data_IF_111668597353
#
_entry.id   IF_111668597353
#
_cell.length_a   1.000
_cell.length_b   1.000
_cell.length_c   1.000
_cell.angle_alpha   90.00
_cell.angle_beta   90.00
_cell.angle_gamma   90.00
#
_symmetry.space_group_name_H-M   'P 1'
#
loop_
_entity.id
_entity.type
_entity.pdbx_description
1 polymer ?
#
# COMPACT_ATOMS: atom_id res chain seq x y z
N UNK A 1 0.68 -13.91 -44.81
CA UNK A 1 1.13 -14.15 -42.98
C UNK A 1 0.79 -13.14 -42.20
N UNK A 2 0.07 -13.56 -41.12
CA UNK A 2 -1.39 -12.87 -40.30
C UNK A 2 -0.02 -11.95 -39.34
N UNK A 3 0.19 -10.26 -39.16
CA UNK A 3 0.81 -9.63 -38.14
C UNK A 3 -0.52 -10.09 -36.93
N UNK A 4 0.50 -10.75 -35.67
CA UNK A 4 -0.41 -10.23 -34.72
C UNK A 4 0.60 -9.29 -33.48
N UNK A 5 -0.42 -8.19 -33.71
CA UNK A 5 -0.13 -7.01 -32.58
C UNK A 5 0.04 -7.38 -31.31
N UNK A 6 1.29 -7.81 -30.69
CA UNK A 6 1.27 -7.49 -29.28
C UNK A 6 0.84 -6.29 -28.73
N UNK A 7 -0.21 -5.75 -28.66
CA UNK A 7 -0.60 -4.56 -27.53
C UNK A 7 -0.89 -5.02 -26.03
N UNK A 8 -0.33 -5.47 -25.51
CA UNK A 8 -0.25 -5.92 -24.20
C UNK A 8 0.11 -4.64 -23.23
N UNK A 9 -1.65 -4.43 -23.42
CA UNK A 9 -1.88 -3.85 -21.71
C UNK A 9 -1.28 -2.18 -21.39
N UNK A 10 -2.84 -1.79 -21.57
CA UNK A 10 -2.68 -0.19 -20.77
C UNK A 10 -2.24 -0.44 -19.83
N UNK A 11 -0.92 0.18 -19.55
CA UNK A 11 -0.71 0.59 -17.89
C UNK A 11 -1.04 1.23 -17.30
N UNK A 12 -2.65 0.62 -16.78
CA UNK A 12 -3.16 0.50 -16.05
C UNK A 12 -2.06 0.97 -14.46
N UNK A 13 -1.98 2.05 -14.71
CA UNK A 13 -1.40 2.76 -12.77
C UNK A 13 -1.73 2.18 -11.30
N UNK A 14 -1.52 0.74 -11.32
CA UNK A 14 -2.35 -0.80 -10.58
C UNK A 14 -1.95 0.14 -9.29
N UNK A 15 -2.69 0.65 -8.66
CA UNK A 15 -2.68 0.52 -7.20
C UNK A 15 -2.51 -0.64 -6.30
N UNK A 16 -1.81 -0.60 -5.49
CA UNK A 16 -1.83 -1.66 -4.96
C UNK A 16 -2.83 -2.29 -4.46
N UNK A 17 -2.69 -3.92 -4.24
CA UNK A 17 -4.03 -4.84 -4.24
C UNK A 17 -4.21 -4.67 -2.83
N UNK A 18 -5.55 -4.48 -2.57
CA UNK A 18 -5.81 -4.67 -0.86
C UNK A 18 -6.03 -6.02 -0.61
N UNK A 19 -5.53 -6.14 0.61
CA UNK A 19 -5.22 -7.36 0.82
C UNK A 19 -5.80 -7.75 2.16
N UNK A 20 -7.15 -8.30 2.69
CA UNK A 20 -7.99 -8.80 3.91
C UNK A 20 -7.12 -9.50 4.54
N UNK A 21 -7.14 -9.14 6.03
CA UNK A 21 -6.40 -10.22 7.05
C UNK A 21 -7.21 -10.57 8.19
N UNK A 22 -7.35 -11.73 8.66
CA UNK A 22 -8.13 -11.94 10.16
C UNK A 22 -6.95 -12.46 10.94
N UNK A 23 -7.30 -11.75 11.93
CA UNK A 23 -6.46 -12.09 13.44
C UNK A 23 -7.03 -12.94 14.71
N UNK A 24 -6.12 -12.90 15.11
CA UNK A 24 -7.24 -13.75 16.99
C UNK A 24 -8.34 -12.68 17.30
N UNK A 25 -9.20 -12.90 18.12
CA UNK A 25 -10.43 -12.51 19.15
C UNK A 25 -11.11 -11.51 17.76
N UNK A 26 -11.35 -11.80 16.81
CA UNK A 26 -12.33 -11.35 15.67
C UNK A 26 -11.60 -9.83 15.22
N UNK A 27 -10.70 -9.17 15.16
CA UNK A 27 -9.87 -8.27 14.70
C UNK A 27 -9.35 -8.47 13.43
N UNK A 28 -9.75 -7.89 12.81
CA UNK A 28 -9.23 -7.42 11.08
C UNK A 28 -8.84 -6.46 10.77
N UNK A 29 -7.69 -6.60 9.61
CA UNK A 29 -7.41 -5.00 9.19
C UNK A 29 -7.33 -5.43 7.45
N UNK A 30 -7.14 -4.70 6.81
CA UNK A 30 -7.01 -4.94 5.48
C UNK A 30 -5.28 -3.83 5.11
N UNK A 31 -4.58 -4.67 4.08
CA UNK A 31 -3.44 -4.23 3.89
C UNK A 31 -3.11 -3.49 2.20
N UNK A 32 -2.27 -2.75 2.14
CA UNK A 32 -1.61 -2.37 0.53
C UNK A 32 -0.65 -2.19 1.09
N UNK A 33 0.46 -3.24 0.16
CA UNK A 33 2.04 -3.14 0.22
C UNK A 33 2.39 -2.33 -0.91
N UNK A 34 3.38 -1.25 -0.96
CA UNK A 34 4.32 -0.61 -1.61
C UNK A 34 5.71 -1.08 -1.77
N UNK A 35 6.68 -0.66 -2.08
CA UNK A 35 7.95 -1.12 -2.33
C UNK A 35 8.63 -0.33 -1.08
N UNK A 36 8.16 0.77 -0.79
CA UNK A 36 8.86 1.53 0.24
C UNK A 36 8.02 1.39 1.47
N UNK A 37 6.53 1.34 1.68
CA UNK A 37 5.76 1.75 2.67
C UNK A 37 4.43 0.33 2.55
N UNK A 38 3.68 0.13 3.35
CA UNK A 38 2.61 -0.38 4.23
C UNK A 38 1.34 0.09 4.24
N UNK A 39 0.14 0.48 3.92
CA UNK A 39 -0.85 1.09 4.47
C UNK A 39 -1.44 0.10 5.26
N UNK A 40 -2.40 0.12 6.82
CA UNK A 40 -2.63 -0.63 6.81
C UNK A 40 -3.96 0.16 7.81
N UNK A 41 -4.60 -0.52 7.17
CA UNK A 41 -7.12 0.27 7.55
C UNK A 41 -7.47 -0.54 8.20
N UNK A 42 -7.39 -0.62 9.71
CA UNK A 42 -7.89 -1.68 10.53
C UNK A 42 -9.04 -1.01 11.40
N UNK A 43 -9.60 -2.18 12.49
CA UNK A 43 -10.92 -1.28 13.22
C UNK A 43 -9.99 -0.74 14.24
N UNK A 44 -8.84 -0.87 14.78
CA UNK A 44 -7.89 0.41 15.38
C UNK A 44 -7.21 1.40 14.85
N UNK A 45 -8.03 1.71 13.59
CA UNK A 45 -7.43 2.70 12.84
C UNK A 45 -6.50 2.70 11.55
N UNK A 46 -6.17 3.92 11.14
CA UNK A 46 -5.48 3.82 9.79
C UNK A 46 -3.50 3.56 10.04
N UNK A 47 -2.85 2.88 9.53
CA UNK A 47 -1.27 3.35 9.93
C UNK A 47 -0.09 2.91 8.96
N UNK A 48 0.68 3.60 8.18
CA UNK A 48 1.64 3.94 7.44
C UNK A 48 2.66 3.35 7.78
N UNK A 49 3.53 2.48 7.48
CA UNK A 49 4.47 1.35 7.95
C UNK A 49 5.47 1.57 6.45
N UNK A 50 6.84 2.03 6.90
CA UNK A 50 8.16 2.16 6.64
C UNK A 50 8.07 0.49 6.22
N UNK A 51 9.19 0.64 4.71
CA UNK A 51 9.73 -0.61 4.64
C UNK A 51 10.98 -0.71 5.35
N UNK A 52 11.36 -2.14 6.27
CA UNK A 52 12.22 -2.11 6.89
C UNK A 52 13.50 -2.88 6.23
N UNK A 53 14.92 -2.42 6.22
CA UNK A 53 15.82 -3.68 5.60
C UNK A 53 15.95 -4.58 6.29
N UNK A 54 15.92 -6.24 5.29
CA UNK A 54 16.00 -7.13 5.59
C UNK A 54 17.52 -7.77 4.99
N UNK A 55 17.78 -9.03 5.40
CA UNK A 55 18.60 -9.55 4.57
C UNK A 55 18.13 -10.44 3.71
N UNK A 56 17.05 -10.90 3.34
CA UNK A 56 16.19 -11.46 2.50
C UNK A 56 15.61 -10.62 1.63
N UNK A 57 15.98 -10.89 0.32
CA UNK A 57 15.36 -9.67 -0.38
C UNK A 57 14.26 -9.40 -0.79
N UNK A 58 13.36 -10.86 -0.55
CA UNK A 58 11.86 -11.02 -0.98
C UNK A 58 11.14 -10.67 0.86
N UNK A 59 11.84 -10.44 1.53
CA UNK A 59 10.96 -10.02 3.02
C UNK A 59 10.25 -9.17 3.30
N UNK A 60 8.84 -9.76 3.27
CA UNK A 60 8.16 -7.97 3.36
C UNK A 60 7.69 -7.78 4.80
N UNK A 61 8.83 -6.97 5.48
CA UNK A 61 8.99 -5.99 6.77
C UNK A 61 8.65 -4.74 6.52
N UNK A 62 7.43 -4.17 7.19
CA UNK A 62 7.91 -2.98 7.50
C UNK A 62 7.13 -2.47 8.87
N UNK A 63 7.53 -1.24 9.34
CA UNK A 63 7.53 -1.05 10.64
C UNK A 63 7.44 0.40 10.74
N UNK A 64 6.99 1.06 12.11
CA UNK A 64 7.46 2.09 12.62
C UNK A 64 8.09 1.91 14.60
N UNK A 65 8.27 3.06 15.08
CA UNK A 65 8.59 3.06 16.57
C UNK A 65 7.70 1.72 17.39
N UNK A 66 6.24 2.04 16.84
CA UNK A 66 5.35 1.30 17.27
C UNK A 66 4.49 -0.34 17.13
N UNK A 67 4.76 -0.49 15.76
CA UNK A 67 4.45 -1.63 15.20
C UNK A 67 5.40 -2.15 13.99
N UNK A 68 5.85 -3.69 14.11
CA UNK A 68 6.19 -4.29 13.55
C UNK A 68 5.23 -4.95 12.38
N UNK A 69 4.90 -5.11 11.20
CA UNK A 69 4.48 -6.12 10.35
C UNK A 69 5.58 -7.04 9.23
N UNK A 70 5.28 -7.82 9.69
CA UNK A 70 5.91 -9.20 8.47
C UNK A 70 4.91 -10.02 7.77
N UNK A 71 4.94 -9.51 6.47
CA UNK A 71 4.11 -10.43 5.48
C UNK A 71 4.56 -11.69 4.64
N UNK A 72 4.15 -12.03 3.95
CA UNK A 72 4.52 -13.29 3.53
C UNK A 72 4.55 -14.30 3.99
N UNK A 73 4.80 -14.55 5.33
CA UNK A 73 5.02 -15.67 6.20
C UNK A 73 3.69 -17.02 5.90
N UNK A 74 4.75 -18.58 6.19
CA UNK A 74 3.79 -19.47 6.20
C UNK A 74 4.36 -19.85 4.82
N UNK A 75 3.56 -21.34 4.57
CA UNK A 75 3.72 -22.06 3.23
C UNK A 75 3.17 -21.64 1.92
N UNK A 76 1.88 -20.92 2.50
CA UNK A 76 1.56 -20.02 1.67
C UNK A 76 1.84 -18.68 1.27
N UNK A 77 2.54 -18.35 2.20
CA UNK A 77 2.54 -16.93 2.39
C UNK A 77 1.48 -15.69 2.40
N UNK A 78 0.64 -16.37 3.05
CA UNK A 78 -0.83 -15.78 3.42
C UNK A 78 -0.72 -15.36 5.22
N UNK A 79 0.15 -15.46 5.59
CA UNK A 79 0.48 -15.02 7.21
C UNK A 79 0.80 -13.83 7.31
N UNK A 80 0.64 -12.74 7.99
CA UNK A 80 1.18 -11.67 8.45
C UNK A 80 1.69 -11.71 9.94
N UNK A 81 2.62 -11.70 10.43
CA UNK A 81 3.10 -11.35 12.06
C UNK A 81 3.58 -9.70 12.37
N UNK A 82 2.23 -9.53 13.43
CA UNK A 82 2.57 -8.10 14.40
C UNK A 82 2.92 -7.99 15.25
N UNK A 83 3.90 -7.27 15.51
CA UNK A 83 4.58 -7.41 16.60
C UNK A 83 4.80 -5.81 17.31
N UNK A 84 4.15 -5.46 18.15
CA UNK A 84 3.84 -4.10 18.92
C UNK A 84 4.80 -3.90 20.30
N UNK A 85 4.90 -2.59 20.00
CA UNK A 85 6.19 -2.21 20.98
C UNK A 85 5.55 -2.50 22.26
N UNK A 86 6.09 -2.86 23.29
CA UNK A 86 6.05 -3.32 24.26
C UNK A 86 5.25 -4.07 25.02
N UNK A 87 4.62 -5.35 23.74
CA UNK A 87 3.75 -6.36 23.90
C UNK A 87 4.47 -7.49 23.65
N UNK A 88 5.09 -8.60 24.29
CA UNK A 88 6.06 -9.38 23.85
C UNK A 88 5.66 -10.51 23.13
N UNK A 89 4.39 -10.40 23.15
CA UNK A 89 3.49 -11.61 22.15
C UNK A 89 3.28 -10.89 21.04
N UNK A 90 3.64 -11.42 19.64
CA UNK A 90 3.21 -10.89 18.32
C UNK A 90 1.67 -11.68 17.45
N UNK A 91 1.41 -11.15 17.76
CA UNK A 91 -0.24 -11.29 16.60
C UNK A 91 0.02 -12.14 15.66
N UNK A 92 -0.23 -13.28 15.40
CA UNK A 92 -0.42 -13.99 13.90
C UNK A 92 -2.01 -13.96 12.81
N UNK A 93 -1.92 -13.22 12.03
CA UNK A 93 -2.95 -12.92 11.09
C UNK A 93 -3.18 -13.36 9.78
N UNK A 94 -4.00 -14.17 9.18
CA UNK A 94 -4.38 -14.86 8.11
C UNK A 94 -5.17 -14.06 7.09
N UNK A 95 -4.88 -14.47 6.02
CA UNK A 95 -5.12 -13.21 4.84
C UNK A 95 -6.39 -14.70 4.46
N UNK A 96 -7.38 -13.25 4.13
CA UNK A 96 -8.89 -13.97 4.16
C UNK A 96 -9.00 -14.03 2.46
N UNK A 97 -9.56 -15.14 2.27
CA UNK A 97 -10.45 -15.23 1.10
C UNK A 97 -10.62 -13.82 0.17
N UNK A 98 -10.46 -13.65 -0.93
CA UNK A 98 -10.99 -12.48 -1.79
C UNK A 98 -12.69 -13.63 -2.11
N UNK A 99 -13.90 -12.77 -2.84
CA UNK A 99 -15.08 -13.22 -2.69
C UNK A 99 -15.15 -14.16 -3.95
N UNK A 100 -16.68 -14.73 -3.82
CA UNK A 100 -16.55 -15.66 -5.09
C UNK A 100 -16.11 -15.33 -6.71
N UNK A 101 -15.72 -15.45 -7.02
CA UNK A 101 -15.26 -14.82 -8.47
C UNK A 101 -14.01 -14.04 -8.43
N UNK A 102 -13.45 -13.75 -7.85
CA UNK A 102 -11.99 -13.07 -7.68
C UNK A 102 -10.77 -13.79 -7.33
N UNK A 103 -9.86 -14.26 -8.47
CA UNK A 103 -8.63 -14.24 -8.02
C UNK A 103 -7.95 -13.87 -6.71
N UNK A 104 -7.02 -14.85 -5.85
CA UNK A 104 -6.52 -14.23 -4.82
C UNK A 104 -5.30 -13.75 -5.27
N UNK A 105 -5.13 -12.39 -5.20
CA UNK A 105 -4.19 -11.15 -5.21
C UNK A 105 -2.55 -12.06 -4.40
N UNK A 106 -1.55 -12.28 -5.09
CA UNK A 106 -0.47 -12.62 -4.35
C UNK A 106 0.03 -11.36 -2.82
N UNK A 107 0.88 -11.68 -2.13
CA UNK A 107 1.10 -11.10 -1.28
C UNK A 107 2.26 -10.21 -1.62
N UNK A 108 2.76 -9.20 -2.26
CA UNK A 108 3.68 -8.67 -3.04
C UNK A 108 3.76 -7.22 -2.55
N UNK A 109 4.59 -6.16 -2.68
CA UNK A 109 4.92 -4.99 -2.79
C UNK A 109 4.71 -4.74 -4.27
N UNK A 110 3.39 -3.55 -4.40
CA UNK A 110 3.35 -2.72 -5.80
C UNK A 110 4.24 -1.29 -5.56
N UNK A 111 4.58 -1.29 -7.41
CA UNK A 111 5.20 -0.12 -7.45
C UNK A 111 4.52 1.17 -7.25
N UNK A 112 4.80 2.39 -6.42
CA UNK A 112 4.15 3.16 -6.21
C UNK A 112 4.04 4.27 -7.19
N UNK A 113 2.47 4.16 -7.84
CA UNK A 113 2.55 5.71 -8.21
C UNK A 113 3.15 6.90 -8.48
N UNK A 114 3.77 7.11 -9.36
CA UNK A 114 4.52 8.25 -9.20
C UNK A 114 3.55 9.16 -8.78
N UNK A 115 4.70 11.01 -8.91
CA UNK A 115 3.50 11.73 -9.44
C UNK A 115 3.17 11.59 -10.37
N UNK A 116 1.83 11.87 -10.81
CA UNK A 116 0.99 12.35 -11.93
C UNK A 116 1.66 13.37 -12.42
N UNK A 117 2.37 13.74 -13.65
CA UNK A 117 2.66 14.58 -14.43
C UNK A 117 1.61 15.39 -14.53
N UNK A 118 1.37 16.50 -14.15
CA UNK A 118 0.64 17.77 -14.15
C UNK A 118 0.11 17.88 -15.26
N UNK A 119 -1.28 17.92 -15.36
CA UNK A 119 -1.72 17.91 -16.69
C UNK A 119 -0.64 19.04 -17.28
N UNK A 120 -1.01 18.94 -18.65
CA UNK A 120 -0.02 20.22 -19.87
C UNK A 120 -1.31 21.60 -19.33
N UNK A 121 -0.34 22.54 -19.46
CA UNK A 121 -1.04 23.78 -18.81
C UNK A 121 -1.89 24.31 -20.41
N UNK A 122 -3.33 24.44 -19.71
CA UNK A 122 -4.39 24.33 -20.60
C UNK A 122 -4.48 26.70 -20.19
N UNK A 123 -4.36 27.08 -21.33
CA UNK A 123 -4.78 28.77 -21.27
C UNK A 123 -6.40 28.87 -20.95
N UNK A 124 -7.51 27.82 -21.96
CA UNK A 124 -8.56 27.51 -21.49
C UNK A 124 -9.60 26.95 -20.47
N UNK A 125 -8.85 26.97 -19.86
CA UNK A 125 -9.12 25.90 -18.64
C UNK A 125 -9.94 26.75 -17.15
N UNK A 126 -11.08 26.55 -16.94
CA UNK A 126 -11.88 27.48 -15.54
C UNK A 126 -10.96 27.50 -14.36
N UNK A 127 -10.81 28.93 -13.91
CA UNK A 127 -10.09 29.40 -13.00
C UNK A 127 -10.24 29.02 -11.84
N UNK A 128 -10.67 27.86 -11.44
CA UNK A 128 -11.27 27.23 -9.90
C UNK A 128 -9.65 26.29 -9.36
N UNK A 129 -8.91 26.14 -10.24
CA UNK A 129 -7.80 25.14 -9.85
C UNK A 129 -6.40 26.78 -9.23
N UNK A 130 -6.58 27.63 -8.92
CA UNK A 130 -5.57 28.06 -8.55
C UNK A 130 -5.17 28.34 -7.51
N UNK A 131 -5.47 27.48 -6.18
CA UNK A 131 -4.82 27.44 -4.65
C UNK A 131 -3.32 27.58 -4.49
N UNK A 132 -2.31 28.29 -5.47
CA UNK A 132 -1.25 28.68 -4.79
C UNK A 132 -1.34 28.22 -3.37
N UNK A 133 -0.48 27.15 -3.06
CA UNK A 133 0.17 26.90 -1.65
C UNK A 133 1.54 27.63 -1.77
N UNK A 134 1.43 28.64 -1.13
CA UNK A 134 2.79 29.63 -1.18
C UNK A 134 3.00 31.28 -1.48
N UNK A 135 1.38 32.17 -1.01
CA UNK A 135 2.03 33.51 -1.03
C UNK A 135 1.41 33.87 0.18
N UNK A 136 2.31 33.37 1.26
CA UNK A 136 2.60 34.27 2.67
C UNK A 136 3.15 35.23 2.70
N UNK A 137 2.73 36.37 2.05
CA UNK A 137 3.51 38.06 2.53
C UNK A 137 3.26 38.09 3.54
N UNK A 138 4.25 38.37 4.44
CA UNK A 138 4.29 38.51 5.91
C UNK A 138 4.78 40.10 5.09
N UNK A 139 3.54 41.36 5.62
CA UNK A 139 4.31 42.52 5.51
C UNK A 139 4.87 43.43 6.69
N UNK A 140 5.79 44.16 6.01
CA UNK A 140 6.55 44.73 7.71
C UNK A 140 5.52 45.99 8.17
N UNK A 141 4.52 46.13 9.40
CA UNK A 141 4.11 47.44 9.96
C UNK A 141 5.23 47.87 10.70
#
# INVERSE_FOLDING_TARGET
MIVIGALAGCAALRDAPRLAYQCPQGLGFEARLYEDMALLDGQRGHAVLERRPSQQADALIYGDATLTADFGLGVDQRLVRLSYAGIPEAVTCTRVAPAAGQPPAPVRAAPRPGPRNPPPYDPDAPVETNIRFGDGNVGPG
#
